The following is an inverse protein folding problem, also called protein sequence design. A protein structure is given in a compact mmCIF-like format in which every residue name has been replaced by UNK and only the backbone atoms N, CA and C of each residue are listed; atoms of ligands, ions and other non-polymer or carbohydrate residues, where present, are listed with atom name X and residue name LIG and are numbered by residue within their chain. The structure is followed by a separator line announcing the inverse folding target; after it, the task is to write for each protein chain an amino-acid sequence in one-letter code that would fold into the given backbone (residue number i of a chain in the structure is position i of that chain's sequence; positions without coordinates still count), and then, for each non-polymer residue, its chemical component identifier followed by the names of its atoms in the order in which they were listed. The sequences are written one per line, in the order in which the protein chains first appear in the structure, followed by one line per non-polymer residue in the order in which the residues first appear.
data_IF_169313883043
#
_entry.id   IF_169313883043
#
_cell.length_a   1.000
_cell.length_b   1.000
_cell.length_c   1.000
_cell.angle_alpha   90.00
_cell.angle_beta   90.00
_cell.angle_gamma   90.00
#
_symmetry.space_group_name_H-M   'P 1'
#
loop_
_entity.id
_entity.type
_entity.pdbx_description
1 polymer ?
#
# COMPACT_ATOMS: atom_id res chain seq x y z
N UNK A 1 4.96 10.12 -7.35
CA UNK A 1 6.54 10.12 -7.81
C UNK A 1 7.17 10.60 -6.33
N UNK A 2 8.39 10.25 -5.54
CA UNK A 2 8.63 11.00 -4.52
C UNK A 2 10.59 11.42 -4.75
N UNK A 3 11.02 11.84 -4.52
CA UNK A 3 12.50 11.98 -4.03
C UNK A 3 13.07 12.35 -3.23
N UNK A 4 14.31 11.52 -2.66
CA UNK A 4 15.14 11.74 -1.61
C UNK A 4 16.47 11.99 -1.83
N UNK A 5 17.10 12.83 -1.11
CA UNK A 5 18.47 12.97 -1.20
C UNK A 5 19.22 12.76 0.35
N UNK A 6 19.98 11.57 0.68
CA UNK A 6 20.74 11.59 1.86
C UNK A 6 22.10 12.47 1.36
N UNK A 7 22.62 13.36 2.33
CA UNK A 7 23.57 13.95 2.24
C UNK A 7 24.43 13.63 3.22
N UNK A 8 25.76 13.99 3.12
CA UNK A 8 26.58 13.67 4.44
C UNK A 8 26.67 12.16 4.09
N UNK A 9 26.27 11.26 4.03
CA UNK A 9 26.76 10.18 4.35
C UNK A 9 28.30 9.70 4.24
N UNK A 10 28.83 8.97 5.26
CA UNK A 10 30.34 8.06 5.79
C UNK A 10 30.32 7.60 3.86
N UNK A 11 31.84 8.00 3.69
CA UNK A 11 32.09 6.98 2.27
C UNK A 11 32.02 5.63 2.56
N UNK A 12 32.48 5.25 4.19
CA UNK A 12 32.80 3.80 3.77
C UNK A 12 31.34 3.06 4.16
N UNK A 13 30.05 3.41 4.60
CA UNK A 13 28.78 3.04 4.74
C UNK A 13 28.23 3.14 3.46
N UNK A 14 28.43 4.36 2.36
CA UNK A 14 28.11 4.13 1.26
C UNK A 14 28.54 3.12 0.70
N UNK A 15 30.04 2.74 0.47
CA UNK A 15 30.64 1.37 -0.08
C UNK A 15 30.50 0.31 0.12
N UNK A 16 30.12 0.19 1.43
CA UNK A 16 29.49 -1.03 2.18
C UNK A 16 28.00 -1.46 1.81
N UNK A 17 27.22 -0.14 1.40
CA UNK A 17 26.01 -0.47 0.76
C UNK A 17 25.82 -0.81 -0.80
N UNK A 18 26.45 -0.24 -1.45
CA UNK A 18 27.09 -0.50 -3.06
C UNK A 18 27.98 -2.19 -2.85
N UNK A 19 28.56 -2.09 -2.01
CA UNK A 19 29.07 -3.75 -2.34
C UNK A 19 27.79 -4.75 -1.59
N UNK A 20 26.85 -4.20 -0.49
CA UNK A 20 25.50 -5.12 -0.65
C UNK A 20 24.91 -5.51 -1.88
N UNK A 21 24.08 -4.24 -2.53
CA UNK A 21 23.41 -4.14 -3.56
C UNK A 21 24.02 -5.33 -4.19
N UNK A 22 25.34 -5.35 -5.06
CA UNK A 22 25.69 -5.87 -5.56
C UNK A 22 26.18 -7.36 -5.37
N UNK A 23 26.10 -7.82 -4.52
CA UNK A 23 26.40 -9.02 -3.75
C UNK A 23 24.57 -9.76 -4.07
N UNK A 24 23.45 -8.68 -3.71
CA UNK A 24 22.76 -9.55 -4.00
C UNK A 24 22.06 -8.84 -5.65
N UNK A 25 22.82 -8.90 -6.35
CA UNK A 25 22.13 -8.90 -7.95
C UNK A 25 21.30 -7.61 -8.43
N UNK A 26 21.09 -6.56 -7.16
CA UNK A 26 20.14 -5.32 -7.62
C UNK A 26 21.44 -3.84 -7.63
N UNK A 27 20.86 -3.09 -8.10
CA UNK A 27 21.05 -1.70 -8.09
C UNK A 27 21.00 -1.16 -6.58
N UNK A 28 22.10 0.16 -6.13
CA UNK A 28 22.17 0.39 -4.91
C UNK A 28 20.84 1.24 -4.48
N UNK A 29 20.42 1.86 -5.80
CA UNK A 29 18.95 2.59 -5.95
C UNK A 29 17.66 1.59 -5.56
N UNK A 30 17.65 0.20 -5.90
CA UNK A 30 16.69 -0.40 -5.62
C UNK A 30 16.81 -1.04 -4.85
N UNK A 31 17.98 -1.54 -4.22
CA UNK A 31 18.05 -1.87 -2.88
C UNK A 31 17.42 -0.80 -1.69
N UNK A 32 18.05 0.23 -1.61
CA UNK A 32 17.48 0.86 -1.19
C UNK A 32 15.90 1.49 -0.80
N UNK A 33 15.46 1.68 -2.24
CA UNK A 33 13.93 1.81 -2.45
C UNK A 33 13.39 0.28 -1.47
N UNK A 34 13.50 -0.64 -1.56
CA UNK A 34 13.15 -1.99 -1.02
C UNK A 34 13.11 -2.16 0.77
N UNK A 35 14.47 -1.41 1.13
CA UNK A 35 14.57 -1.19 2.51
C UNK A 35 13.79 0.22 3.13
N UNK A 36 13.78 0.95 1.95
CA UNK A 36 12.46 1.85 2.89
C UNK A 36 10.78 1.55 2.74
N UNK A 37 11.00 0.58 1.70
CA UNK A 37 9.44 0.20 1.84
C UNK A 37 9.28 -0.66 3.18
N UNK A 38 10.04 -2.00 3.07
CA UNK A 38 10.46 -2.54 4.35
C UNK A 38 10.07 -1.87 5.33
N UNK A 39 10.50 -0.67 5.81
CA UNK A 39 10.36 -0.13 7.02
C UNK A 39 9.55 0.57 6.96
N UNK A 40 8.48 0.93 6.24
CA UNK A 40 7.03 1.51 6.31
C UNK A 40 6.23 0.57 6.19
N UNK A 41 6.35 -0.80 5.78
CA UNK A 41 5.13 -1.68 5.96
C UNK A 41 4.57 -1.46 7.35
N UNK A 42 3.38 -1.65 7.57
CA UNK A 42 2.50 -1.45 8.94
C UNK A 42 2.72 -2.88 9.47
N UNK A 43 2.78 -2.93 10.85
CA UNK A 43 3.26 -4.21 11.38
C UNK A 43 1.59 -4.68 11.14
N UNK A 44 1.30 -6.13 11.40
CA UNK A 44 0.08 -6.61 11.26
C UNK A 44 -0.58 -6.09 12.26
N UNK A 45 -0.47 -6.12 13.81
CA UNK A 45 -1.46 -4.81 14.27
C UNK A 45 -1.51 -3.95 14.03
N UNK A 46 -1.03 -2.92 13.49
CA UNK A 46 -1.39 -1.70 12.80
C UNK A 46 -2.47 -2.39 11.91
N UNK A 47 -2.18 -3.05 10.94
CA UNK A 47 -3.32 -3.80 9.37
C UNK A 47 -4.72 -4.11 10.51
N UNK A 48 -4.56 -5.07 11.28
CA UNK A 48 -5.73 -5.30 12.01
C UNK A 48 -6.29 -4.65 12.34
N UNK A 49 -6.13 -3.69 13.40
CA UNK A 49 -6.88 -2.33 13.71
C UNK A 49 -7.11 -1.30 12.58
N UNK A 50 -7.13 -1.30 11.35
CA UNK A 50 -7.17 -0.32 10.23
C UNK A 50 -8.53 -1.35 9.80
N UNK A 51 -8.44 -2.50 9.94
CA UNK A 51 -9.02 -3.66 9.38
C UNK A 51 -10.63 -3.78 10.51
N UNK A 52 -10.15 -3.96 11.42
CA UNK A 52 -11.46 -3.51 12.78
C UNK A 52 -12.22 -2.35 12.98
N UNK A 53 -11.48 -1.19 12.21
CA UNK A 53 -11.86 0.44 11.84
C UNK A 53 -13.21 0.11 11.06
N UNK A 54 -12.76 -0.33 9.78
CA UNK A 54 -13.48 -0.66 8.55
C UNK A 54 -14.54 -1.46 8.62
N UNK A 55 -13.77 -2.56 9.77
CA UNK A 55 -15.43 -3.50 10.04
C UNK A 55 -16.15 -2.21 10.84
N UNK A 56 -16.50 -1.93 11.91
CA UNK A 56 -16.67 -0.81 12.47
C UNK A 56 -17.70 -0.02 11.42
N UNK A 57 -17.05 0.33 10.51
CA UNK A 57 -18.32 1.66 9.34
C UNK A 57 -18.86 1.05 9.27
N UNK A 58 -18.86 -0.74 8.82
CA UNK A 58 -20.09 -1.58 7.91
C UNK A 58 -20.84 -2.42 9.04
N UNK A 59 -20.63 -2.25 10.48
CA UNK A 59 -21.49 -3.06 10.65
C UNK A 59 -22.94 -2.58 11.14
N UNK A 60 -23.86 -3.09 11.44
CA UNK A 60 -25.49 -2.58 11.33
C UNK A 60 -25.69 -2.04 10.22
N UNK A 61 -25.05 -2.11 9.49
CA UNK A 61 -25.55 -1.64 8.12
C UNK A 61 -26.42 -2.61 7.36
N UNK A 62 -27.60 -2.11 7.08
CA UNK A 62 -28.42 -2.75 6.37
C UNK A 62 -27.62 -3.28 4.76
N UNK A 63 -27.78 -4.92 4.60
CA UNK A 63 -26.92 -5.19 3.37
C UNK A 63 -28.13 -5.22 2.48
N UNK A 64 -28.02 -4.30 1.65
CA UNK A 64 -28.59 -4.14 0.61
C UNK A 64 -28.64 -5.65 -0.59
N UNK A 65 -29.50 -6.18 -1.16
CA UNK A 65 -29.18 -7.00 -1.68
C UNK A 65 -28.21 -6.33 -3.10
N UNK A 66 -27.24 -6.50 -3.72
CA UNK A 66 -26.78 -6.67 -4.82
C UNK A 66 -27.51 -6.73 -5.75
N UNK A 67 -27.63 -8.15 -5.83
CA UNK A 67 -28.19 -8.29 -7.28
C UNK A 67 -30.10 -7.86 -7.33
N UNK A 68 -30.86 -7.54 -6.25
CA UNK A 68 -31.77 -6.51 -6.48
C UNK A 68 -31.82 -4.87 -6.90
N UNK A 69 -30.79 -4.68 -6.77
CA UNK A 69 -30.33 -3.14 -6.57
C UNK A 69 -29.39 -3.45 -8.23
N UNK A 70 -29.02 -4.28 -8.70
CA UNK A 70 -28.71 -4.14 -10.02
C UNK A 70 -29.45 -4.54 -11.07
N UNK A 71 -30.77 -5.48 -10.66
CA UNK A 71 -31.57 -5.58 -11.14
C UNK A 71 -32.45 -4.62 -11.53
N UNK A 72 -33.33 -3.64 -10.86
CA UNK A 72 -33.98 -2.54 -10.78
C UNK A 72 -32.86 -1.52 -12.08
N UNK A 73 -31.62 -1.38 -11.98
CA UNK A 73 -30.97 -0.42 -12.48
C UNK A 73 -30.72 -1.10 -13.96
N UNK A 74 -30.62 -2.05 -13.94
CA UNK A 74 -30.99 -2.47 -15.52
C UNK A 74 -32.39 -2.30 -16.28
N UNK A 75 -33.08 -2.70 -15.25
CA UNK A 75 -34.75 -3.07 -16.15
C UNK A 75 -35.61 -1.69 -15.55
N UNK A 76 -34.96 -0.62 -15.02
CA UNK A 76 -35.35 0.98 -15.20
C UNK A 76 -34.48 1.97 -16.10
N UNK A 77 -33.91 1.04 -17.01
CA UNK A 77 -32.54 1.94 -17.38
C UNK A 77 -31.88 3.12 -17.61
N UNK A 78 -31.49 3.10 -16.40
CA UNK A 78 -30.18 3.60 -15.83
C UNK A 78 -30.96 5.30 -15.97
N UNK A 79 -32.00 5.60 -14.96
CA UNK A 79 -32.38 6.89 -14.79
C UNK A 79 -32.21 8.28 -15.86
N UNK A 80 -32.56 7.75 -17.11
CA UNK A 80 -33.27 8.76 -18.60
C UNK A 80 -34.37 8.73 -17.99
N UNK A 81 -34.53 9.96 -17.18
CA UNK A 81 -36.12 10.86 -17.39
C UNK A 81 -35.78 11.60 -18.77
#
# INVERSE_FOLDING_TARGET
MAQMIVRNLDDAVAERFKAKARAAGKSTEQLLRELVESAVQPDIGEILRDLDAICETTKGRTIVDPVESIRQDRDSGYGRL
#
